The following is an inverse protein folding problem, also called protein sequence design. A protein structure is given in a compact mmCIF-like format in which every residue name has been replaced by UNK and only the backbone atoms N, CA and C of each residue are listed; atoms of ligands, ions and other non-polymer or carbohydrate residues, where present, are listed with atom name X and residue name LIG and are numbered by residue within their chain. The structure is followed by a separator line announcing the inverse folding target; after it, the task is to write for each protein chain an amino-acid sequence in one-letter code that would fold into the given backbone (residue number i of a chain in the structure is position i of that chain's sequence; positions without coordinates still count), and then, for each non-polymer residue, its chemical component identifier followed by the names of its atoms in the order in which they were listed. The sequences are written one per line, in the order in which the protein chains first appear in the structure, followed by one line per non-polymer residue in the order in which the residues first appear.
data_IF_435746210971
#
_entry.id   IF_435746210971
#
_cell.length_a   1.000
_cell.length_b   1.000
_cell.length_c   1.000
_cell.angle_alpha   90.00
_cell.angle_beta   90.00
_cell.angle_gamma   90.00
#
_symmetry.space_group_name_H-M   'P 1'
#
loop_
_entity.id
_entity.type
_entity.pdbx_description
1 polymer ?
#
# COMPACT_ATOMS: atom_id res chain seq x y z
N UNK A 1 14.35 19.29 10.01
CA UNK A 1 15.57 18.07 9.79
C UNK A 1 14.54 17.50 10.47
N UNK A 2 14.90 15.95 9.69
CA UNK A 2 14.17 14.80 9.59
C UNK A 2 14.74 13.77 10.62
N UNK A 3 14.07 13.12 11.38
CA UNK A 3 15.24 12.08 12.61
C UNK A 3 15.03 10.55 11.30
N UNK A 4 16.13 10.12 11.47
CA UNK A 4 16.60 9.06 10.57
C UNK A 4 15.54 7.72 11.25
N UNK A 5 14.99 7.70 11.82
CA UNK A 5 13.87 6.43 12.00
C UNK A 5 12.90 7.07 11.06
N UNK A 6 12.68 8.04 10.80
CA UNK A 6 11.23 8.71 9.83
C UNK A 6 12.09 8.79 8.48
N UNK A 7 13.60 8.99 8.00
CA UNK A 7 13.53 8.77 7.05
C UNK A 7 13.19 6.97 6.31
N UNK A 8 13.47 6.28 7.17
CA UNK A 8 13.79 4.72 6.73
C UNK A 8 11.98 4.61 6.89
N UNK A 9 11.05 5.21 7.40
CA UNK A 9 9.41 5.03 7.61
C UNK A 9 9.51 5.55 6.18
N UNK A 10 9.52 6.35 5.71
CA UNK A 10 9.50 6.75 4.41
C UNK A 10 9.91 5.89 3.15
N UNK A 11 11.51 5.29 3.52
CA UNK A 11 11.60 4.95 2.29
C UNK A 11 10.65 3.63 2.35
N UNK A 12 10.10 2.62 3.52
CA UNK A 12 9.81 1.60 3.16
C UNK A 12 8.28 1.65 2.65
N UNK A 13 7.71 2.82 3.04
CA UNK A 13 6.45 3.10 2.70
C UNK A 13 6.42 3.74 0.83
N UNK A 14 7.26 4.10 0.82
CA UNK A 14 7.05 4.48 -0.38
C UNK A 14 8.19 3.69 -1.82
N UNK A 15 8.81 2.60 -1.17
CA UNK A 15 9.76 2.09 -2.26
C UNK A 15 10.46 2.53 -2.76
N UNK A 16 11.11 3.99 -2.58
CA UNK A 16 11.59 4.90 -3.35
C UNK A 16 11.59 5.24 -4.31
N UNK A 17 9.23 4.97 -4.36
CA UNK A 17 9.21 6.29 -5.85
C UNK A 17 8.92 7.08 -5.95
N UNK A 18 9.33 8.17 -6.80
CA UNK A 18 9.66 9.56 -6.91
C UNK A 18 8.62 10.25 -6.40
N UNK A 19 7.59 10.05 -7.21
CA UNK A 19 6.12 11.23 -6.91
C UNK A 19 5.89 10.63 -5.35
N UNK A 20 5.87 9.58 -5.18
CA UNK A 20 5.09 8.87 -3.58
C UNK A 20 6.15 9.52 -2.56
N UNK A 21 7.60 9.61 -2.91
CA UNK A 21 8.52 10.21 -2.23
C UNK A 21 8.53 11.47 -1.85
N UNK A 22 8.09 12.12 -2.84
CA UNK A 22 8.57 13.43 -2.64
C UNK A 22 6.70 14.52 -2.06
N UNK A 23 5.81 13.75 -2.46
CA UNK A 23 4.54 13.60 -1.89
C UNK A 23 4.24 14.11 -0.11
N UNK A 24 5.20 12.36 0.32
CA UNK A 24 5.07 12.62 1.65
C UNK A 24 6.18 13.37 2.10
N UNK A 25 7.10 13.55 1.71
CA UNK A 25 7.90 14.47 1.80
C UNK A 25 7.36 15.74 1.98
N UNK A 26 6.93 16.67 1.47
CA UNK A 26 5.92 17.86 1.14
C UNK A 26 4.92 17.65 2.03
N UNK A 27 4.00 16.58 2.99
CA UNK A 27 3.40 16.32 3.32
C UNK A 27 3.93 16.57 5.03
N UNK A 28 5.44 15.59 5.14
CA UNK A 28 5.76 16.09 6.46
C UNK A 28 6.63 17.23 6.70
N UNK A 29 7.01 18.44 5.49
CA UNK A 29 7.17 19.34 5.89
C UNK A 29 6.53 19.94 5.72
N UNK A 30 5.45 20.38 5.48
CA UNK A 30 3.90 21.06 5.79
C UNK A 30 3.46 20.82 7.33
N UNK A 31 3.70 19.93 7.53
CA UNK A 31 3.67 19.01 9.65
C UNK A 31 4.14 19.15 10.63
N UNK A 32 5.70 19.60 10.00
CA UNK A 32 7.15 20.02 11.16
C UNK A 32 6.56 21.20 11.69
N UNK A 33 6.83 21.50 12.78
CA UNK A 33 7.59 23.02 13.36
C UNK A 33 7.99 23.64 12.88
N UNK A 34 7.87 24.79 12.35
CA UNK A 34 9.28 25.66 11.88
C UNK A 34 10.25 25.72 13.18
N UNK A 35 11.78 25.56 12.71
CA UNK A 35 12.56 25.22 13.45
C UNK A 35 12.98 23.57 14.36
N UNK A 36 11.80 23.00 14.19
CA UNK A 36 11.54 21.60 14.72
C UNK A 36 11.91 20.37 13.90
N UNK A 37 12.58 19.08 14.62
CA UNK A 37 12.78 18.12 14.18
C UNK A 37 11.32 17.19 13.33
N UNK A 38 11.63 16.60 12.47
CA UNK A 38 10.42 15.67 11.90
C UNK A 38 10.24 14.76 12.56
N UNK A 39 10.04 14.33 13.58
CA UNK A 39 9.31 12.93 14.27
C UNK A 39 8.62 12.59 14.10
N UNK A 40 8.39 11.14 14.46
CA UNK A 40 7.32 10.14 14.12
C UNK A 40 5.81 10.70 14.57
N UNK A 41 5.18 11.61 15.09
CA UNK A 41 3.82 12.23 15.29
C UNK A 41 3.65 13.04 14.42
N UNK A 42 4.52 14.27 13.80
CA UNK A 42 4.77 14.85 11.92
C UNK A 42 4.46 13.47 11.38
N UNK A 43 5.06 12.26 10.89
CA UNK A 43 5.02 11.53 9.95
C UNK A 43 3.36 10.72 10.24
N UNK A 44 2.92 10.29 11.00
CA UNK A 44 2.03 10.20 10.81
C UNK A 44 0.55 10.89 10.93
N UNK A 45 0.59 12.55 11.30
CA UNK A 45 -0.23 13.36 10.54
C UNK A 45 0.36 13.50 8.89
N UNK A 46 1.81 13.15 8.51
CA UNK A 46 1.89 13.56 6.99
C UNK A 46 0.96 12.54 6.08
N UNK A 47 1.22 11.25 7.11
CA UNK A 47 0.69 10.23 5.78
C UNK A 47 -1.04 10.12 5.73
N UNK A 48 -1.62 10.30 7.13
CA UNK A 48 -2.56 10.69 7.11
C UNK A 48 -3.58 11.62 6.51
N UNK A 49 -2.82 13.16 6.21
CA UNK A 49 -3.24 13.89 5.09
C UNK A 49 -2.90 13.54 3.82
N UNK A 50 -1.98 12.93 3.23
CA UNK A 50 -1.67 11.96 2.26
C UNK A 50 -2.74 10.81 1.71
N UNK A 51 -3.21 10.38 2.66
CA UNK A 51 -4.28 9.38 2.24
C UNK A 51 -6.16 10.10 2.40
N UNK A 52 -5.83 11.43 3.15
CA UNK A 52 -7.00 11.92 2.95
C UNK A 52 -7.13 12.59 1.47
N UNK A 53 -6.23 13.07 1.00
CA UNK A 53 -6.15 13.43 -0.28
C UNK A 53 -6.30 12.70 -1.49
N UNK A 54 -6.20 11.25 -1.04
CA UNK A 54 -6.22 10.35 -1.97
C UNK A 54 -7.67 9.46 -2.03
N UNK A 55 -8.32 9.84 -1.07
CA UNK A 55 -9.69 9.02 -0.74
C UNK A 55 -9.96 8.58 -1.61
N UNK A 56 -10.41 9.94 -2.48
CA UNK A 56 -12.04 9.65 -3.56
C UNK A 56 -11.35 8.81 -4.31
N UNK A 57 -10.37 9.01 -4.64
CA UNK A 57 -9.23 8.16 -5.80
C UNK A 57 -9.43 6.72 -5.54
N UNK A 58 -9.13 6.15 -4.46
CA UNK A 58 -8.54 5.39 -3.46
C UNK A 58 -10.16 4.41 -3.80
N UNK A 59 -11.24 5.10 -2.97
CA UNK A 59 -12.77 4.42 -2.78
C UNK A 59 -13.22 4.12 -4.08
N UNK A 60 -12.78 4.87 -5.59
CA UNK A 60 -13.38 4.01 -6.80
C UNK A 60 -12.38 3.09 -7.25
N UNK A 61 -11.10 2.77 -6.99
CA UNK A 61 -10.51 1.70 -7.43
C UNK A 61 -11.10 0.54 -5.82
N UNK A 62 -11.19 1.12 -4.73
CA UNK A 62 -11.78 -0.06 -4.07
C UNK A 62 -13.23 -0.72 -4.63
N UNK A 63 -14.05 0.20 -4.90
CA UNK A 63 -15.36 -0.06 -4.99
C UNK A 63 -15.83 -0.77 -6.65
N UNK A 64 -14.63 -0.40 -7.36
CA UNK A 64 -14.45 -0.98 -8.79
C UNK A 64 -14.26 -2.60 -8.52
N UNK A 65 -13.58 -2.86 -7.24
CA UNK A 65 -12.86 -3.79 -7.21
C UNK A 65 -13.89 -5.38 -6.59
N UNK A 66 -13.65 -6.89 -7.48
CA UNK A 66 -14.40 -7.47 -6.99
C UNK A 66 -14.14 -7.90 -5.50
N UNK A 67 -15.30 -9.04 -5.25
CA UNK A 67 -14.59 -9.68 -4.09
C UNK A 67 -13.56 -10.26 -3.66
N UNK A 68 -12.90 -11.11 -4.90
CA UNK A 68 -11.74 -11.50 -5.12
C UNK A 68 -10.64 -10.72 -4.99
N UNK A 69 -11.00 -9.88 -5.83
CA UNK A 69 -9.85 -8.97 -5.96
C UNK A 69 -9.33 -7.86 -4.53
N UNK A 70 -10.29 -8.05 -4.24
CA UNK A 70 -10.15 -7.15 -2.68
C UNK A 70 -9.80 -7.93 -1.63
N UNK A 71 -10.02 -9.11 -1.58
CA UNK A 71 -9.30 -10.50 -1.01
C UNK A 71 -7.59 -10.06 -1.04
N UNK A 72 -7.10 -10.18 -2.29
CA UNK A 72 -5.69 -10.12 -2.87
C UNK A 72 -5.34 -8.95 -2.16
N UNK A 73 -6.11 -7.75 -2.24
CA UNK A 73 -5.58 -6.62 -1.81
C UNK A 73 -5.18 -6.08 -0.62
N UNK A 74 -6.10 -6.80 0.11
CA UNK A 74 -6.11 -6.87 1.56
C UNK A 74 -4.92 -7.92 1.94
N UNK A 75 -4.82 -9.07 1.52
CA UNK A 75 -3.87 -9.92 1.83
C UNK A 75 -2.18 -8.92 1.57
N UNK A 76 -1.89 -8.40 0.35
CA UNK A 76 -0.68 -7.58 -0.23
C UNK A 76 -0.48 -6.83 0.48
N UNK A 77 -2.07 -6.08 0.98
CA UNK A 77 -1.67 -5.02 1.79
C UNK A 77 -0.72 -5.24 3.56
N UNK A 78 -0.99 -6.76 4.17
CA UNK A 78 -0.82 -6.90 5.27
C UNK A 78 0.17 -7.77 5.43
N UNK A 79 0.43 -8.49 4.46
CA UNK A 79 1.45 -9.28 4.22
C UNK A 79 2.19 -9.83 3.12
N UNK A 80 2.74 -9.15 2.35
CA UNK A 80 3.44 -9.93 1.06
C UNK A 80 3.76 -11.17 0.59
N UNK A 81 3.62 -11.72 -0.25
CA UNK A 81 3.98 -13.21 -0.74
C UNK A 81 5.21 -13.25 -0.36
N UNK A 82 5.72 -14.58 -0.80
CA UNK A 82 6.84 -15.38 -0.66
C UNK A 82 6.24 -15.91 -2.34
N UNK A 83 5.13 -16.82 -1.60
CA UNK A 83 4.37 -17.60 -2.68
C UNK A 83 3.06 -16.85 -2.51
N UNK A 84 2.31 -16.92 -3.13
CA UNK A 84 1.22 -16.53 -3.01
C UNK A 84 -0.18 -17.75 -3.17
N UNK A 85 0.29 -18.59 -4.04
CA UNK A 85 0.11 -19.78 -4.49
C UNK A 85 0.07 -21.18 -3.04
N UNK A 86 1.29 -20.55 -1.91
CA UNK A 86 1.17 -21.18 -1.04
C UNK A 86 0.11 -21.61 -0.16
N UNK A 87 -0.79 -22.97 0.50
CA UNK A 87 -2.03 -23.44 0.66
C UNK A 87 -1.85 -22.70 1.95
N UNK A 88 -0.96 -22.54 2.95
CA UNK A 88 -1.45 -21.98 4.05
C UNK A 88 -1.13 -20.44 3.73
N UNK A 89 -0.64 -19.58 3.24
CA UNK A 89 -1.11 -18.09 2.94
C UNK A 89 -2.44 -17.95 2.33
N UNK A 90 -2.45 -18.81 1.38
CA UNK A 90 -4.12 -18.72 1.35
C UNK A 90 -5.07 -18.84 1.87
N UNK A 91 -5.11 -19.84 2.85
CA UNK A 91 -6.17 -20.12 4.28
C UNK A 91 -6.25 -19.29 4.35
N UNK A 92 -4.36 -18.46 5.57
CA UNK A 92 -4.62 -17.39 6.35
C UNK A 92 -5.34 -16.33 5.86
N UNK A 93 -5.19 -15.62 4.31
CA UNK A 93 -5.88 -14.54 3.88
C UNK A 93 -7.41 -14.76 3.30
N UNK A 94 -7.58 -16.43 3.20
CA UNK A 94 -9.06 -16.24 2.70
C UNK A 94 -9.41 -15.96 1.07
N UNK A 95 -7.61 -16.55 0.81
CA UNK A 95 -7.92 -16.52 -0.91
C UNK A 95 -8.75 -17.72 -1.53
N UNK A 96 -9.23 -17.42 -2.92
CA UNK A 96 -9.66 -18.75 -3.74
C UNK A 96 -8.76 -19.50 -4.08
N UNK A 97 -8.87 -20.82 -5.28
CA UNK A 97 -8.14 -21.99 -5.26
C UNK A 97 -6.82 -21.01 -6.96
N UNK A 98 -6.20 -21.92 -7.27
CA UNK A 98 -5.05 -20.84 -8.38
C UNK A 98 -5.59 -20.58 -9.43
N UNK A 99 -6.51 -20.96 -10.12
CA UNK A 99 -7.38 -20.50 -11.35
C UNK A 99 -8.43 -18.88 -11.03
N UNK A 100 -9.35 -19.24 -9.72
CA UNK A 100 -9.75 -17.36 -9.28
C UNK A 100 -8.38 -16.55 -8.92
N UNK A 101 -7.61 -17.19 -8.11
CA UNK A 101 -6.67 -16.12 -8.04
C UNK A 101 -5.64 -16.03 -8.62
N UNK A 102 -5.29 -16.65 -9.69
CA UNK A 102 -4.36 -15.85 -10.86
C UNK A 102 -5.30 -14.95 -12.15
N UNK A 103 -6.63 -15.23 -11.84
CA UNK A 103 -7.51 -14.18 -12.92
C UNK A 103 -8.03 -12.95 -12.06
N UNK A 104 -8.06 -12.96 -10.74
CA UNK A 104 -7.60 -12.07 -10.01
C UNK A 104 -6.74 -10.49 -10.00
N UNK A 105 -5.30 -11.91 -10.32
CA UNK A 105 -4.18 -10.89 -9.86
C UNK A 105 -3.84 -10.48 -11.59
N UNK A 106 -4.23 -10.83 -12.57
CA UNK A 106 -4.25 -10.81 -13.99
C UNK A 106 -4.96 -9.25 -14.08
N UNK A 107 -5.77 -9.45 -13.46
CA UNK A 107 -6.63 -7.89 -13.53
C UNK A 107 -6.22 -6.93 -13.09
N UNK A 108 -5.62 -7.23 -11.98
CA UNK A 108 -4.56 -6.34 -10.61
C UNK A 108 -3.79 -5.79 -11.30
N UNK A 109 -3.09 -6.49 -12.03
CA UNK A 109 -1.74 -6.29 -13.03
C UNK A 109 -2.10 -5.47 -14.63
N UNK A 110 -2.85 -5.99 -14.71
CA UNK A 110 -3.39 -5.30 -16.07
C UNK A 110 -4.17 -3.62 -15.36
N UNK A 111 -4.68 -3.11 -14.59
CA UNK A 111 -4.75 -2.13 -14.12
C UNK A 111 -3.80 -1.37 -13.35
N UNK A 112 -2.35 -1.97 -12.84
CA UNK A 112 -1.43 -1.25 -12.54
C UNK A 112 -1.55 -1.04 -11.63
N UNK A 113 -2.28 -1.76 -10.43
CA UNK A 113 -2.69 -1.73 -8.96
C UNK A 113 -1.43 -2.94 -8.61
N UNK A 114 -1.20 -3.96 -9.00
CA UNK A 114 -0.23 -4.76 -8.50
C UNK A 114 1.07 -5.50 -8.98
N UNK A 115 1.65 -5.74 -8.89
CA UNK A 115 3.11 -5.88 -10.08
C UNK A 115 3.25 -7.43 -9.49
N UNK A 116 3.74 -8.13 -9.89
CA UNK A 116 4.44 -9.51 -10.30
C UNK A 116 6.45 -9.10 -10.12
N UNK A 117 6.55 -9.88 -8.63
CA UNK A 117 8.07 -9.23 -8.52
C UNK A 117 9.03 -10.53 -9.06
N UNK A 118 8.45 -11.83 -8.69
CA UNK A 118 9.12 -12.99 -9.39
C UNK A 118 7.77 -14.07 -9.42
N UNK A 119 8.06 -15.09 -9.77
CA UNK A 119 6.82 -16.21 -9.69
C UNK A 119 6.24 -16.02 -8.00
N UNK A 120 5.07 -16.19 -8.30
CA UNK A 120 4.50 -16.17 -6.92
C UNK A 120 4.43 -14.82 -5.82
N UNK A 121 5.35 -13.82 -5.95
CA UNK A 121 5.72 -12.91 -5.38
C UNK A 121 4.76 -11.54 -5.83
N UNK A 122 4.06 -10.70 -5.45
CA UNK A 122 3.36 -9.49 -5.71
C UNK A 122 3.50 -8.95 -4.70
N UNK A 123 3.21 -7.54 -5.11
CA UNK A 123 3.17 -6.23 -4.01
C UNK A 123 1.98 -5.25 -4.60
N UNK A 124 1.50 -4.49 -3.86
CA UNK A 124 0.41 -3.28 -4.40
C UNK A 124 1.44 -2.35 -5.08
N UNK A 125 1.36 -1.91 -6.38
CA UNK A 125 2.32 -1.08 -7.04
C UNK A 125 1.95 0.67 -6.40
N UNK A 126 1.14 0.67 -5.54
CA UNK A 126 0.34 2.16 -5.38
C UNK A 126 1.05 2.61 -4.41
N UNK A 127 2.17 3.23 -3.83
CA UNK A 127 2.63 3.47 -2.53
C UNK A 127 1.84 3.35 -0.89
N UNK A 128 0.75 4.12 -1.54
CA UNK A 128 -0.12 4.34 -0.23
C UNK A 128 -1.41 4.00 0.29
N UNK A 129 -1.70 2.86 -1.26
CA UNK A 129 -2.49 2.06 -1.14
C UNK A 129 -2.44 0.96 0.21
N UNK A 130 -1.44 0.06 0.21
CA UNK A 130 -2.01 -0.19 1.37
C UNK A 130 -2.28 0.00 3.03
N UNK A 131 -1.48 1.32 2.72
CA UNK A 131 -1.95 2.26 4.38
C UNK A 131 -3.14 2.71 4.64
N UNK A 132 -3.97 2.69 2.81
CA UNK A 132 -5.43 2.95 2.98
C UNK A 132 -6.07 2.18 3.11
N UNK A 133 -6.12 1.05 2.82
CA UNK A 133 -6.39 -0.33 2.75
C UNK A 133 -6.67 -0.81 4.24
N UNK A 134 -5.62 -0.42 4.92
CA UNK A 134 -5.72 -1.22 6.11
C UNK A 134 -6.20 -0.28 7.50
N UNK A 135 -6.75 1.23 7.01
CA UNK A 135 -7.55 2.20 7.63
C UNK A 135 -9.17 1.74 7.27
N UNK A 136 -9.41 1.57 5.74
CA UNK A 136 -10.73 1.28 5.13
C UNK A 136 -11.16 0.31 3.89
N UNK A 137 -10.46 -0.68 4.32
CA UNK A 137 -10.64 -2.16 3.39
C UNK A 137 -11.17 -2.91 4.10
N UNK A 138 -11.84 -2.92 5.37
CA UNK A 138 -12.62 -3.73 6.72
C UNK A 138 -13.20 -4.82 5.80
#
# INVERSE_FOLDING_TARGET
RVEPEVIDRVLDLTGGHPYATQEIAYALWEETPRGGAAGAAAFDRALDRVLRSENAHFTLVWDDASRTQRLVLQALALEPPESINAEEYRRRHGLPGSSSLQRALDTLIDDELVAKLKPGSYRISEPFLPAWIAEHGA
#
